data_IF_718004420001
#
_entry.id   IF_718004420001
#
_cell.length_a   1.000
_cell.length_b   1.000
_cell.length_c   1.000
_cell.angle_alpha   90.00
_cell.angle_beta   90.00
_cell.angle_gamma   90.00
#
_symmetry.space_group_name_H-M   'P 1'
#
loop_
_entity.id
_entity.type
_entity.pdbx_description
1 polymer ?
#
# COMPACT_ATOMS: atom_id res chain seq x y z
N UNK A 1 0.85 -3.67 -5.71
CA UNK A 1 1.62 -2.45 -5.40
C UNK A 1 2.50 -2.86 -4.10
N UNK A 2 3.74 -1.57 -3.97
CA UNK A 2 4.40 -2.06 -2.84
C UNK A 2 5.18 -0.67 -1.91
N UNK A 3 4.83 -0.94 -0.93
CA UNK A 3 5.40 0.58 0.13
C UNK A 3 6.98 0.15 -0.04
N UNK A 4 7.80 0.93 0.05
CA UNK A 4 9.50 1.10 0.59
C UNK A 4 9.62 2.06 2.09
N UNK A 5 11.00 2.12 2.02
CA UNK A 5 11.22 2.79 3.10
C UNK A 5 10.79 4.74 2.34
N UNK A 6 10.39 5.28 3.87
CA UNK A 6 10.45 6.55 3.38
C UNK A 6 8.93 6.66 2.84
N UNK A 7 8.21 6.19 2.26
CA UNK A 7 7.03 6.32 1.75
C UNK A 7 7.01 6.86 0.48
N UNK A 8 8.05 5.78 -0.22
CA UNK A 8 8.08 5.98 -1.70
C UNK A 8 7.31 4.22 -1.73
N UNK A 9 6.45 4.38 -3.13
CA UNK A 9 5.59 3.56 -3.50
C UNK A 9 5.91 3.34 -5.24
N UNK A 10 5.63 1.95 -5.58
CA UNK A 10 6.14 1.48 -6.60
C UNK A 10 4.81 0.36 -7.02
N UNK A 11 4.83 0.15 -8.63
CA UNK A 11 4.37 -1.01 -9.20
C UNK A 11 5.78 -2.28 -9.15
N UNK A 12 5.38 -3.28 -8.55
CA UNK A 12 6.01 -4.57 -9.23
C UNK A 12 5.35 -5.15 -10.08
N UNK A 13 6.46 -4.93 -11.54
CA UNK A 13 6.24 -5.33 -12.67
C UNK A 13 6.61 -7.33 -12.46
N UNK A 14 7.32 -7.64 -12.06
CA UNK A 14 7.65 -9.41 -11.82
C UNK A 14 8.75 -9.30 -10.91
N UNK A 15 8.85 -10.13 -10.55
CA UNK A 15 9.78 -11.32 -9.69
C UNK A 15 11.16 -11.95 -10.32
N UNK A 16 12.00 -12.08 -10.26
CA UNK A 16 13.09 -13.22 -10.51
C UNK A 16 14.37 -13.24 -9.64
N UNK A 17 14.84 -14.38 -10.34
CA UNK A 17 16.14 -14.69 -9.45
C UNK A 17 17.20 -14.57 -10.25
N UNK A 18 18.44 -14.44 -9.75
CA UNK A 18 19.78 -14.50 -10.21
C UNK A 18 20.90 -14.45 -9.33
N UNK A 19 21.61 -15.60 -10.13
CA UNK A 19 23.22 -15.66 -9.34
C UNK A 19 24.26 -14.48 -9.34
N UNK A 20 24.23 -13.72 -8.37
CA UNK A 20 24.65 -12.52 -8.20
C UNK A 20 26.15 -13.18 -7.06
N UNK A 21 27.69 -12.54 -8.45
CA UNK A 21 28.81 -12.51 -7.62
C UNK A 21 29.07 -11.32 -6.61
N UNK A 22 29.03 -11.95 -5.38
CA UNK A 22 29.45 -10.84 -4.21
C UNK A 22 31.22 -10.35 -4.27
N UNK A 23 31.13 -8.98 -3.67
CA UNK A 23 32.64 -8.95 -3.65
C UNK A 23 33.73 -9.63 -2.93
N UNK A 24 33.22 -10.29 -2.16
CA UNK A 24 33.70 -11.61 -1.52
C UNK A 24 34.40 -12.21 -2.09
N UNK A 25 33.68 -12.79 -3.62
CA UNK A 25 33.99 -13.69 -4.43
C UNK A 25 32.73 -14.92 -4.28
N UNK A 26 32.13 -14.90 -3.27
CA UNK A 26 30.92 -15.58 -3.26
C UNK A 26 29.48 -16.01 -4.47
N UNK A 27 29.28 -16.53 -4.89
CA UNK A 27 28.35 -16.58 -5.67
C UNK A 27 26.97 -17.00 -4.61
N UNK A 28 25.95 -15.76 -5.02
CA UNK A 28 24.35 -15.91 -4.41
C UNK A 28 23.52 -16.12 -5.02
N UNK A 29 22.55 -17.20 -4.98
CA UNK A 29 21.42 -16.77 -5.72
C UNK A 29 20.43 -15.71 -5.15
N UNK A 30 19.72 -14.60 -5.73
CA UNK A 30 19.26 -13.75 -5.04
C UNK A 30 17.73 -13.63 -5.42
N UNK A 31 16.81 -12.95 -4.75
CA UNK A 31 15.39 -12.97 -5.16
C UNK A 31 15.10 -11.45 -5.69
N UNK A 32 15.29 -10.75 -6.41
CA UNK A 32 14.87 -9.74 -7.07
C UNK A 32 13.65 -9.12 -7.51
N UNK A 33 13.16 -7.69 -7.36
CA UNK A 33 11.99 -7.28 -8.34
C UNK A 33 11.90 -6.17 -8.81
N UNK A 34 11.31 -6.34 -10.23
CA UNK A 34 11.39 -4.99 -10.87
C UNK A 34 10.26 -4.31 -10.85
N UNK A 35 10.45 -3.32 -10.23
CA UNK A 35 9.45 -1.83 -10.10
C UNK A 35 9.85 -0.96 -10.67
N UNK A 36 8.33 -0.27 -10.89
CA UNK A 36 8.28 0.91 -12.07
C UNK A 36 7.72 1.88 -9.97
N UNK A 37 8.43 3.12 -10.55
CA UNK A 37 8.03 3.78 -9.02
C UNK A 37 6.68 4.81 -9.22
N UNK A 38 6.02 5.12 -8.13
CA UNK A 38 5.85 6.65 -8.37
C UNK A 38 6.51 7.39 -7.77
N UNK A 39 6.06 8.87 -8.23
CA UNK A 39 6.46 10.26 -7.61
C UNK A 39 6.83 9.78 -6.34
N UNK A 40 7.25 10.85 -5.38
CA UNK A 40 7.31 11.20 -3.67
C UNK A 40 5.47 11.67 -3.55
N UNK A 41 4.79 11.72 -2.59
CA UNK A 41 3.59 12.18 -2.13
C UNK A 41 3.74 13.85 -2.81
N UNK A 42 2.92 13.82 -2.88
CA UNK A 42 2.54 15.77 -3.16
C UNK A 42 2.57 16.06 -1.96
N UNK A 43 3.63 17.22 -1.61
CA UNK A 43 3.63 17.65 -0.26
C UNK A 43 2.69 18.85 0.50
N UNK A 44 2.04 19.40 -0.58
CA UNK A 44 0.55 20.03 -0.54
C UNK A 44 -0.23 19.74 -0.16
N UNK A 45 -0.76 18.60 -0.80
CA UNK A 45 -1.74 17.49 -0.30
C UNK A 45 -1.91 16.97 0.82
N UNK A 46 -0.57 15.99 1.00
CA UNK A 46 -0.19 15.81 2.52
C UNK A 46 0.05 16.61 3.59
N UNK A 47 0.52 17.72 3.49
CA UNK A 47 0.20 18.85 4.05
C UNK A 47 -1.07 19.15 5.05
N UNK A 48 -2.28 19.61 3.86
CA UNK A 48 -3.28 19.96 3.71
C UNK A 48 -4.43 19.13 4.53
N UNK A 49 -3.83 17.62 3.97
CA UNK A 49 -4.77 16.90 5.33
C UNK A 49 -3.50 16.04 6.40
N UNK A 50 -3.18 16.66 6.18
CA UNK A 50 -2.16 16.15 7.88
C UNK A 50 -1.89 14.80 7.29
N UNK A 51 -1.38 14.20 6.45
CA UNK A 51 -0.60 12.71 5.93
C UNK A 51 -1.77 12.16 5.42
N UNK A 52 -3.05 12.23 5.67
CA UNK A 52 -4.27 11.30 5.55
C UNK A 52 -4.41 10.72 3.97
N UNK A 53 -3.81 11.74 2.90
CA UNK A 53 -4.25 11.82 1.75
C UNK A 53 -2.77 11.62 0.78
N UNK A 54 -1.94 10.73 0.80
CA UNK A 54 -1.16 10.83 0.03
C UNK A 54 -1.35 10.65 -1.52
N UNK A 55 -1.10 11.98 -2.29
CA UNK A 55 -1.21 11.53 -3.85
C UNK A 55 0.08 11.61 -4.69
N UNK A 56 0.52 10.45 -5.54
CA UNK A 56 1.91 10.42 -6.00
C UNK A 56 1.33 10.36 -7.54
N UNK A 57 1.98 10.82 -8.50
CA UNK A 57 2.42 9.88 -10.31
C UNK A 57 3.06 9.24 -10.76
N UNK A 58 2.38 8.28 -11.09
CA UNK A 58 3.06 6.84 -11.78
C UNK A 58 3.78 7.44 -13.13
N UNK A 59 5.34 6.66 -12.77
CA UNK A 59 6.00 6.92 -13.72
C UNK A 59 6.44 5.98 -14.38
N UNK A 60 5.88 4.92 -14.43
CA UNK A 60 5.78 4.25 -15.75
C UNK A 60 7.09 3.64 -16.36
N UNK A 61 7.33 3.08 -17.47
CA UNK A 61 8.56 2.69 -17.63
C UNK A 61 9.90 3.48 -17.85
N UNK A 62 9.76 4.99 -17.39
CA UNK A 62 10.86 5.84 -17.20
C UNK A 62 11.62 5.43 -15.79
N UNK A 63 11.15 4.63 -15.02
CA UNK A 63 11.42 4.70 -13.52
C UNK A 63 11.78 3.10 -13.35
N UNK A 64 12.05 1.87 -14.23
CA UNK A 64 12.24 0.69 -14.03
C UNK A 64 13.66 0.70 -13.25
N UNK A 65 13.44 -0.09 -12.19
CA UNK A 65 14.64 -0.48 -11.21
C UNK A 65 14.25 -1.74 -11.06
N UNK A 66 15.80 -2.73 -10.61
CA UNK A 66 15.56 -3.38 -9.99
C UNK A 66 16.08 -3.63 -8.93
N UNK A 67 15.35 -4.14 -7.58
CA UNK A 67 16.02 -4.19 -6.00
C UNK A 67 16.05 -5.59 -5.64
N UNK A 68 16.54 -5.73 -4.30
CA UNK A 68 16.59 -6.81 -3.69
C UNK A 68 14.88 -7.04 -3.10
N UNK A 69 14.23 -8.58 -3.37
CA UNK A 69 12.47 -8.12 -2.84
C UNK A 69 12.49 -8.26 -1.36
N UNK A 70 13.39 -8.05 -0.80
CA UNK A 70 13.66 -7.79 0.56
C UNK A 70 13.65 -6.17 0.96
N UNK A 71 13.70 -5.43 -0.22
CA UNK A 71 13.62 -4.04 -0.06
C UNK A 71 11.89 -3.34 0.33
N UNK A 72 11.12 -4.31 -0.47
CA UNK A 72 9.44 -4.11 -0.23
C UNK A 72 9.13 -4.13 1.17
N UNK A 73 8.44 -2.85 1.67
CA UNK A 73 8.26 -3.39 3.29
C UNK A 73 6.68 -3.70 3.46
N UNK A 74 5.80 -3.14 2.77
CA UNK A 74 4.40 -3.86 2.59
C UNK A 74 3.77 -3.89 1.50
N UNK A 75 2.71 -5.12 1.19
CA UNK A 75 1.73 -4.46 -0.55
C UNK A 75 0.86 -3.54 0.13
N UNK A 76 0.43 -2.50 -0.87
CA UNK A 76 -0.53 -1.40 -1.16
C UNK A 76 -1.19 -1.12 -2.35
N UNK A 77 -2.47 -0.65 -2.42
CA UNK A 77 -3.41 -0.65 -3.53
C UNK A 77 -3.04 0.90 -3.61
N UNK A 78 -2.72 1.17 -5.14
CA UNK A 78 -2.46 2.66 -5.44
C UNK A 78 -3.93 2.55 -6.48
N UNK A 79 -5.11 3.51 -5.82
CA UNK A 79 -5.89 3.79 -6.40
C UNK A 79 -5.78 4.89 -7.73
N UNK A 80 -6.72 5.10 -8.76
CA UNK A 80 -6.70 6.07 -9.62
C UNK A 80 -7.42 7.42 -8.79
N UNK A 81 -6.68 8.68 -8.47
CA UNK A 81 -7.01 9.98 -8.01
C UNK A 81 -8.03 10.89 -9.24
N UNK A 82 -9.10 10.46 -9.14
CA UNK A 82 -10.02 11.13 -10.44
C UNK A 82 -9.69 12.67 -10.27
N UNK A 83 -9.83 13.79 -11.02
CA UNK A 83 -9.80 14.92 -11.08
C UNK A 83 -11.15 15.88 -10.20
N UNK A 84 -11.14 16.51 -10.06
CA UNK A 84 -12.52 17.31 -9.65
C UNK A 84 -12.71 17.88 -11.03
N UNK A 85 -14.43 18.28 -11.02
CA UNK A 85 -14.80 18.63 -11.98
C UNK A 85 -13.91 20.46 -11.88
N UNK A 86 -13.92 21.22 -11.01
CA UNK A 86 -13.27 22.30 -11.26
C UNK A 86 -11.61 22.30 -11.88
N UNK A 87 -10.97 21.24 -11.50
CA UNK A 87 -9.50 20.90 -12.09
C UNK A 87 -9.77 20.69 -13.43
N UNK A 88 -10.84 19.82 -14.33
CA UNK A 88 -10.67 19.55 -15.12
C UNK A 88 -11.04 20.81 -16.26
N UNK A 89 -11.29 21.92 -16.06
CA UNK A 89 -12.01 23.29 -16.49
C UNK A 89 -10.12 24.33 -16.94
N UNK A 90 -8.91 23.14 -16.02
CA UNK A 90 -7.38 24.76 -16.10
C UNK A 90 -7.20 23.70 -17.45
N UNK A 91 -6.73 24.52 -18.75
CA UNK A 91 -5.64 24.72 -19.75
C UNK A 91 -5.02 23.63 -19.16
N UNK A 92 -4.21 22.89 -18.28
CA UNK A 92 -3.40 22.52 -17.59
C UNK A 92 -3.52 21.10 -17.15
N UNK A 93 -5.06 21.17 -17.03
CA UNK A 93 -5.67 19.50 -16.76
C UNK A 93 -4.88 18.11 -17.14
N UNK A 94 -4.67 18.36 -18.62
CA UNK A 94 -4.23 16.95 -19.58
C UNK A 94 -2.56 16.65 -18.92
N UNK A 95 -1.34 17.49 -18.59
CA UNK A 95 -0.90 17.25 -17.55
C UNK A 95 -0.83 16.81 -16.28
N UNK A 96 -1.88 17.52 -15.54
CA UNK A 96 -1.69 16.82 -14.06
C UNK A 96 -3.13 15.44 -14.07
N UNK A 97 -3.83 15.12 -15.03
CA UNK A 97 -4.81 14.43 -14.52
C UNK A 97 -4.82 12.78 -14.90
N UNK A 98 -3.77 12.15 -15.61
CA UNK A 98 -3.76 11.10 -16.60
C UNK A 98 -2.71 10.23 -15.22
N UNK A 99 -2.23 10.54 -14.52
CA UNK A 99 -1.03 9.68 -13.80
C UNK A 99 -1.49 9.46 -12.45
N UNK A 100 -1.86 10.70 -11.64
CA UNK A 100 -2.57 10.30 -10.10
C UNK A 100 -2.99 9.18 -9.50
N UNK A 101 -2.34 8.96 -9.10
CA UNK A 101 -2.78 8.26 -8.10
C UNK A 101 -2.46 8.66 -6.50
N UNK A 102 -3.51 7.67 -5.61
CA UNK A 102 -3.66 7.66 -3.71
C UNK A 102 -3.45 6.24 -3.54
N UNK A 103 -2.74 6.15 -2.52
CA UNK A 103 -1.95 5.05 -1.89
C UNK A 103 -3.13 4.67 -0.52
N UNK A 104 -3.86 3.29 -0.67
CA UNK A 104 -4.56 2.65 0.44
C UNK A 104 -3.81 1.54 1.17
N UNK A 105 -3.39 1.80 1.80
CA UNK A 105 -2.61 0.60 2.92
C UNK A 105 -4.07 0.15 4.11
N UNK A 106 -3.36 -1.17 4.43
CA UNK A 106 -4.18 -2.31 5.30
C UNK A 106 -5.70 -2.20 4.95
N UNK A 107 -5.35 -2.85 3.68
CA UNK A 107 -6.53 -3.15 2.92
C UNK A 107 -7.25 -4.36 3.23
N UNK A 108 -6.54 -5.29 4.12
CA UNK A 108 -6.52 -6.21 4.42
C UNK A 108 -7.78 -6.18 6.25
N UNK A 109 -7.99 -4.94 6.44
CA UNK A 109 -8.59 -4.75 7.79
C UNK A 109 -9.94 -5.03 7.19
N UNK A 110 -10.27 -6.23 7.55
CA UNK A 110 -12.17 -7.06 7.70
C UNK A 110 -12.39 -6.03 8.85
N UNK A 111 -13.60 -5.48 8.37
CA UNK A 111 -14.30 -4.38 8.70
C UNK A 111 -15.58 -5.46 9.84
N UNK A 112 -15.76 -6.78 9.83
CA UNK A 112 -16.61 -7.80 9.97
C UNK A 112 -16.91 -7.63 11.52
N UNK A 113 -15.49 -6.73 12.45
CA UNK A 113 -16.24 -7.30 14.20
C UNK A 113 -16.23 -5.65 14.10
N UNK A 114 -16.47 -4.43 13.65
CA UNK A 114 -16.92 -3.36 14.13
C UNK A 114 -18.16 -2.82 14.62
N UNK A 115 -19.01 -3.55 15.18
CA UNK A 115 -20.42 -3.29 15.87
C UNK A 115 -20.90 -4.59 16.48
N UNK A 116 -20.43 -5.73 16.94
CA UNK A 116 -20.98 -6.88 17.56
C UNK A 116 -20.64 -6.73 18.72
N UNK A 117 -21.65 -6.03 19.38
CA UNK A 117 -21.89 -6.22 20.84
C UNK A 117 -21.34 -7.16 21.24
N UNK A 118 -21.11 -8.23 22.02
CA UNK A 118 -21.09 -9.58 22.33
C UNK A 118 -21.37 -9.77 23.90
N UNK A 119 -22.67 -9.53 24.73
CA UNK A 119 -23.82 -10.02 25.13
C UNK A 119 -23.04 -10.16 26.36
N UNK A 120 -22.13 -9.94 27.39
CA UNK A 120 -21.82 -10.89 28.11
C UNK A 120 -22.66 -10.70 29.60
N UNK A 121 -23.85 -11.12 29.35
CA UNK A 121 -24.32 -11.68 30.66
C UNK A 121 -25.88 -12.77 29.82
N UNK A 122 -25.64 -13.92 30.35
CA UNK A 122 -25.87 -14.36 32.01
C UNK A 122 -25.37 -15.63 32.28
N UNK A 123 -24.44 -15.34 33.81
CA UNK A 123 -23.71 -16.42 34.49
C UNK A 123 -24.45 -16.43 35.42
N UNK A 124 -25.80 -17.51 35.48
CA UNK A 124 -26.57 -17.75 36.58
C UNK A 124 -25.95 -19.51 37.00
N UNK A 125 -25.67 -19.68 37.78
CA UNK A 125 -25.10 -21.34 38.51
C UNK A 125 -25.91 -20.72 39.42
N UNK A 126 -26.61 -22.59 40.03
CA UNK A 126 -26.82 -22.40 40.99
C UNK A 126 -27.94 -23.94 40.72
N UNK A 127 -27.11 -25.09 41.09
CA UNK A 127 -27.50 -26.00 41.97
C UNK A 127 -28.62 -26.57 42.40
N UNK A 128 -28.43 -27.86 42.68
CA UNK A 128 -29.58 -28.61 43.81
C UNK A 128 -30.55 -29.18 43.10
N UNK A 129 -30.76 -30.60 43.37
CA UNK A 129 -32.20 -31.15 44.48
C UNK A 129 -33.28 -31.71 44.04
N UNK A 130 -33.62 -32.99 43.32
CA UNK A 130 -33.96 -33.92 44.20
C UNK A 130 -35.29 -34.46 44.21
N UNK A 131 -35.57 -35.85 43.61
CA UNK A 131 -37.28 -36.27 44.35
C UNK A 131 -38.45 -36.05 43.00
N UNK A 132 -38.62 -36.91 42.34
CA UNK A 132 -39.27 -38.64 42.61
C UNK A 132 -39.26 -39.24 41.31
#
# INVERSE_FOLDING_TARGET
MASLRGNTFAEVQYFFRLTLQHPDGSKQLETLAMLSDYTPPDLAIAQKTHGVLLACQYQGQRSLRVVDAKEIYSVVAMLPLRPRPSEMYNPDAANLDLDRYYVAEKLGFDMTWIGHEEDMGLNDGQEGEGED
#
